data_IF_659964919365
#
_entry.id   IF_659964919365
#
_cell.length_a   1.000
_cell.length_b   1.000
_cell.length_c   1.000
_cell.angle_alpha   90.00
_cell.angle_beta   90.00
_cell.angle_gamma   90.00
#
_symmetry.space_group_name_H-M   'P 1'
#
loop_
_entity.id
_entity.type
_entity.pdbx_description
1 polymer ?
#
# COMPACT_ATOMS: atom_id res chain seq x y z
N UNK A 1 -9.79 -17.82 -5.03
CA UNK A 1 -10.01 -16.54 -5.70
C UNK A 1 -9.81 -15.53 -3.76
N UNK A 2 -8.42 -15.11 -3.84
CA UNK A 2 -8.48 -14.39 -2.43
C UNK A 2 -8.02 -12.88 -2.75
N UNK A 3 -9.05 -12.33 -2.41
CA UNK A 3 -8.50 -11.09 -2.50
C UNK A 3 -8.24 -10.44 -1.33
N UNK A 4 -6.74 -9.63 -0.99
CA UNK A 4 -5.70 -9.35 -0.21
C UNK A 4 -6.02 -8.21 -0.40
N UNK A 5 -6.60 -8.27 0.95
CA UNK A 5 -7.55 -6.78 1.72
C UNK A 5 -6.44 -6.13 2.17
N UNK A 6 -5.41 -4.75 1.12
CA UNK A 6 -4.81 -4.33 1.74
C UNK A 6 -4.74 -3.34 2.49
N UNK A 7 -4.40 -3.40 4.12
CA UNK A 7 -4.54 -2.30 5.20
C UNK A 7 -3.11 -1.43 5.16
N UNK A 8 -3.57 -0.12 5.32
CA UNK A 8 -2.49 1.37 4.69
C UNK A 8 -2.12 1.79 6.04
N UNK A 9 -0.98 1.37 6.45
CA UNK A 9 -0.67 1.53 8.17
C UNK A 9 0.38 2.61 7.47
N UNK A 10 0.61 4.05 7.85
CA UNK A 10 1.06 5.55 7.77
C UNK A 10 2.23 5.06 9.22
N UNK A 11 3.61 4.26 8.77
CA UNK A 11 4.42 4.09 10.20
C UNK A 11 5.69 4.95 9.54
N UNK A 12 6.14 6.05 10.21
CA UNK A 12 7.34 5.94 10.04
C UNK A 12 8.36 5.91 11.25
N UNK A 13 9.16 5.50 10.36
CA UNK A 13 10.20 4.73 11.12
C UNK A 13 11.57 4.43 10.26
N UNK A 14 12.56 5.28 10.30
CA UNK A 14 13.31 4.96 9.63
C UNK A 14 14.25 3.66 9.29
N UNK A 15 13.71 2.95 8.33
CA UNK A 15 14.30 1.46 8.64
C UNK A 15 15.66 1.20 7.97
N UNK A 16 16.53 0.50 8.87
CA UNK A 16 17.49 -0.66 8.14
C UNK A 16 17.83 -0.64 7.11
N UNK A 17 18.69 -1.06 6.39
CA UNK A 17 18.58 -1.43 4.66
C UNK A 17 17.81 -2.82 4.96
N UNK A 18 16.51 -2.90 4.69
CA UNK A 18 15.93 -3.74 3.65
C UNK A 18 15.92 -4.46 2.74
N UNK A 19 16.51 -5.76 2.40
CA UNK A 19 16.26 -6.14 0.93
C UNK A 19 14.79 -5.57 0.59
N UNK A 20 14.47 -5.18 0.13
CA UNK A 20 12.93 -4.78 -0.80
C UNK A 20 13.11 -5.32 -1.93
N UNK A 21 12.53 -6.49 -2.03
CA UNK A 21 12.50 -6.41 -3.95
C UNK A 21 11.85 -5.91 -4.65
N UNK A 22 12.33 -4.81 -5.12
CA UNK A 22 11.71 -3.48 -6.00
C UNK A 22 11.65 -4.06 -7.08
N UNK A 23 10.23 -4.72 -7.42
CA UNK A 23 9.87 -5.09 -8.83
C UNK A 23 9.94 -3.55 -10.10
N UNK A 24 11.34 -3.32 -10.28
CA UNK A 24 11.74 -2.59 -11.51
C UNK A 24 10.93 -2.65 -12.69
N UNK A 25 10.42 -3.65 -13.23
CA UNK A 25 9.60 -3.92 -14.15
C UNK A 25 8.04 -3.03 -14.23
N UNK A 26 7.90 -2.97 -13.20
CA UNK A 26 6.63 -2.23 -13.10
C UNK A 26 6.57 -0.87 -13.10
N UNK A 27 6.14 -0.05 -14.36
CA UNK A 27 6.27 1.18 -14.35
C UNK A 27 5.13 1.67 -13.69
N UNK A 28 5.61 3.42 -12.52
CA UNK A 28 4.60 3.96 -12.37
C UNK A 28 5.07 4.07 -10.88
N UNK A 29 3.82 4.81 -10.35
CA UNK A 29 4.58 4.55 -8.87
C UNK A 29 3.25 4.65 -8.05
N UNK A 30 3.18 4.35 -6.85
CA UNK A 30 2.21 4.06 -5.63
C UNK A 30 0.62 4.94 -5.90
N UNK A 31 1.09 6.36 -6.64
CA UNK A 31 0.17 6.99 -6.73
C UNK A 31 -0.31 7.27 -7.67
N UNK A 32 -0.30 6.45 -9.03
CA UNK A 32 -1.05 5.58 -9.86
C UNK A 32 -2.38 4.64 -9.35
N UNK A 33 -2.07 4.23 -8.38
CA UNK A 33 -3.41 3.36 -7.67
C UNK A 33 -4.30 3.90 -7.12
N UNK A 34 -5.53 3.08 -6.65
CA UNK A 34 -6.60 2.95 -5.72
C UNK A 34 -7.05 2.02 -5.33
N UNK A 35 -7.73 2.18 -4.38
CA UNK A 35 -7.83 0.82 -3.24
C UNK A 35 -9.37 1.24 -2.71
N UNK A 36 -10.30 0.34 -2.90
CA UNK A 36 -11.56 0.44 -2.28
C UNK A 36 -11.53 0.30 -0.90
N UNK A 37 -12.31 0.71 0.33
CA UNK A 37 -12.01 0.42 1.66
C UNK A 37 -12.63 -0.87 2.18
N UNK A 38 -11.96 -1.34 3.04
CA UNK A 38 -12.92 -2.89 3.65
C UNK A 38 -14.32 -2.85 3.97
N UNK A 39 -14.82 -1.20 4.08
CA UNK A 39 -16.11 -1.36 4.15
C UNK A 39 -16.86 -1.30 2.97
N UNK A 40 -15.96 -1.10 1.29
CA UNK A 40 -17.13 -1.42 0.25
C UNK A 40 -17.52 0.65 0.13
N UNK A 41 -17.20 1.56 1.20
CA UNK A 41 -18.17 2.74 0.96
C UNK A 41 -17.26 3.84 0.40
N UNK A 42 -15.74 3.56 -0.24
CA UNK A 42 -14.91 4.47 -0.50
C UNK A 42 -14.28 4.14 -1.39
N UNK A 43 -13.79 4.62 -2.52
CA UNK A 43 -12.42 4.51 -3.22
C UNK A 43 -11.14 5.23 -3.27
N UNK A 44 -10.05 4.91 -2.52
CA UNK A 44 -9.56 5.99 -1.89
C UNK A 44 -8.21 6.10 -3.03
N UNK A 45 -7.32 6.92 -3.85
CA UNK A 45 -6.36 6.90 -4.37
C UNK A 45 -5.17 7.12 -3.76
N UNK A 46 -4.33 6.56 -3.53
CA UNK A 46 -3.02 6.99 -3.05
C UNK A 46 -2.15 8.19 -3.39
N UNK A 47 -2.68 9.04 -4.49
CA UNK A 47 -2.20 10.41 -4.28
C UNK A 47 -2.54 11.02 -3.26
N UNK A 48 -3.47 10.95 -2.34
CA UNK A 48 -3.52 11.61 -1.38
C UNK A 48 -2.53 11.37 -0.44
N UNK A 49 -1.18 10.59 -0.33
CA UNK A 49 -0.42 10.39 0.75
C UNK A 49 0.79 10.50 -0.07
N UNK A 50 0.83 11.27 -1.10
CA UNK A 50 2.07 12.30 -1.71
C UNK A 50 2.51 12.76 -0.29
N UNK A 51 4.13 12.45 -0.53
CA UNK A 51 4.79 13.06 0.38
C UNK A 51 4.94 12.35 2.16
N UNK A 52 4.40 11.63 2.01
CA UNK A 52 4.50 10.48 3.35
C UNK A 52 4.61 8.78 3.02
N UNK A 53 5.27 8.60 3.99
CA UNK A 53 6.04 7.32 4.11
C UNK A 53 4.73 5.89 4.22
N UNK A 54 4.39 5.25 3.37
CA UNK A 54 3.46 4.49 3.47
C UNK A 54 4.04 3.04 3.47
N UNK A 55 3.14 1.71 4.57
CA UNK A 55 3.70 0.93 4.56
C UNK A 55 2.29 -0.12 4.34
N UNK A 56 2.61 -0.81 3.23
CA UNK A 56 1.53 -2.09 2.52
C UNK A 56 1.48 -3.05 3.56
N UNK A 57 0.48 -3.60 4.24
CA UNK A 57 0.55 -4.85 4.93
C UNK A 57 -0.82 -5.49 4.30
N UNK A 58 -0.31 -6.74 4.09
CA UNK A 58 -1.32 -7.66 3.42
C UNK A 58 -1.30 -8.44 4.65
N UNK A 59 -2.85 -8.55 5.34
CA UNK A 59 -3.39 -9.51 6.15
C UNK A 59 -4.50 -10.68 5.83
N UNK A 60 -4.77 -11.41 6.20
CA UNK A 60 -5.79 -12.28 6.44
C UNK A 60 -6.12 -12.95 8.13
N UNK A 61 -7.05 -13.42 8.02
CA UNK A 61 -8.17 -13.92 9.17
C UNK A 61 -7.98 -15.53 8.82
N UNK A 62 -7.67 -16.08 9.62
CA UNK A 62 -8.15 -18.07 10.17
C UNK A 62 -9.30 -18.67 9.43
#
# INVERSE_FOLDING_TARGET
MVQPCMVLYVVCTEPPPQVVDCYSNVEGSIYDYEAVTLDGSRLISFKQYEGKMVLFVNVATF
#
